data_IF_756749372646
#
_entry.id   IF_756749372646
#
_cell.length_a   1.000
_cell.length_b   1.000
_cell.length_c   1.000
_cell.angle_alpha   90.00
_cell.angle_beta   90.00
_cell.angle_gamma   90.00
#
_symmetry.space_group_name_H-M   'P 1'
#
loop_
_entity.id
_entity.type
_entity.pdbx_description
1 polymer ?
#
# COMPACT_ATOMS: atom_id res chain seq x y z
N UNK A 1 -21.36 -18.19 9.30
CA UNK A 1 -20.50 -17.52 8.24
C UNK A 1 -21.22 -17.85 6.64
N UNK A 2 -21.97 -17.04 5.91
CA UNK A 2 -22.80 -17.08 4.96
C UNK A 2 -22.75 -17.00 3.49
N UNK A 3 -22.30 -17.50 2.94
CA UNK A 3 -21.81 -17.48 1.48
C UNK A 3 -23.19 -16.99 0.31
N UNK A 4 -22.41 -15.97 -0.50
CA UNK A 4 -23.73 -15.41 -1.04
C UNK A 4 -24.22 -16.29 -2.41
N UNK A 5 -25.07 -16.72 -2.98
CA UNK A 5 -25.23 -17.58 -4.19
C UNK A 5 -26.42 -16.49 -4.87
N UNK A 6 -26.72 -16.46 -6.44
CA UNK A 6 -27.66 -15.96 -6.78
C UNK A 6 -27.40 -16.63 -8.29
N UNK A 7 -28.18 -17.34 -8.61
CA UNK A 7 -27.95 -18.89 -9.40
C UNK A 7 -29.28 -18.65 -10.11
N UNK A 8 -28.55 -18.93 -11.75
CA UNK A 8 -30.12 -19.01 -12.34
C UNK A 8 -29.32 -20.63 -13.76
N UNK A 9 -28.29 -20.90 -13.39
CA UNK A 9 -27.55 -22.14 -13.69
C UNK A 9 -29.03 -23.02 -14.74
N UNK A 10 -28.43 -23.92 -15.66
CA UNK A 10 -29.39 -24.75 -16.03
C UNK A 10 -28.51 -26.23 -16.68
N UNK A 11 -28.79 -27.08 -15.88
CA UNK A 11 -27.65 -28.82 -16.68
C UNK A 11 -28.42 -29.54 -17.88
N UNK A 12 -29.12 -28.17 -18.20
CA UNK A 12 -29.25 -28.92 -19.80
C UNK A 12 -30.72 -28.11 -20.45
N UNK A 13 -30.20 -27.12 -21.87
CA UNK A 13 -30.69 -25.91 -22.19
C UNK A 13 -30.06 -24.91 -21.63
N UNK A 14 -30.59 -23.50 -22.07
CA UNK A 14 -29.85 -22.84 -22.07
C UNK A 14 -29.79 -22.08 -20.51
N UNK A 15 -28.99 -21.48 -19.93
CA UNK A 15 -28.69 -20.76 -18.85
C UNK A 15 -29.69 -19.32 -18.77
N UNK A 16 -30.44 -18.76 -17.34
CA UNK A 16 -31.19 -17.72 -17.29
C UNK A 16 -30.88 -16.55 -17.45
N UNK A 17 -32.20 -15.32 -17.12
CA UNK A 17 -31.64 -14.01 -16.70
C UNK A 17 -31.44 -13.63 -15.59
N UNK A 18 -29.97 -13.24 -15.12
CA UNK A 18 -29.87 -12.10 -13.93
C UNK A 18 -29.97 -10.48 -14.04
N UNK A 19 -30.70 -9.93 -13.61
CA UNK A 19 -30.83 -8.31 -13.73
C UNK A 19 -30.62 -7.90 -12.24
N UNK A 20 -29.47 -7.25 -11.99
CA UNK A 20 -29.25 -6.96 -10.40
C UNK A 20 -28.89 -5.25 -10.84
N UNK A 21 -29.84 -4.46 -9.79
CA UNK A 21 -29.94 -3.16 -9.40
C UNK A 21 -29.56 -3.47 -8.27
N UNK A 22 -27.69 -2.01 -7.81
CA UNK A 22 -27.91 -2.30 -6.64
C UNK A 22 -26.67 -0.60 -6.64
N UNK A 23 -26.43 -0.38 -5.11
CA UNK A 23 -25.37 0.48 -4.70
C UNK A 23 -24.21 0.05 -4.60
N UNK A 24 -24.26 -0.84 -4.17
CA UNK A 24 -22.70 -1.69 -3.72
C UNK A 24 -23.08 -2.98 -3.93
N UNK A 25 -22.32 -3.82 -4.97
CA UNK A 25 -22.09 -5.05 -5.11
C UNK A 25 -21.10 -5.92 -4.40
N UNK A 26 -21.19 -6.28 -2.88
CA UNK A 26 -20.28 -7.02 -2.17
C UNK A 26 -19.71 -8.34 -2.23
N UNK A 27 -18.78 -8.80 -3.08
CA UNK A 27 -18.81 -10.17 -3.59
C UNK A 27 -17.61 -10.61 -2.31
N UNK A 28 -18.25 -11.82 -1.37
CA UNK A 28 -17.65 -12.43 -0.44
C UNK A 28 -17.28 -14.09 -0.03
N UNK A 29 -16.38 -14.44 1.06
CA UNK A 29 -16.22 -15.92 0.95
C UNK A 29 -16.76 -16.96 0.07
N UNK A 30 -16.64 -17.02 -1.34
CA UNK A 30 -16.61 -17.45 -2.70
C UNK A 30 -18.05 -17.31 -2.79
N UNK A 31 -18.56 -16.46 -3.05
CA UNK A 31 -19.72 -15.28 -3.26
C UNK A 31 -19.98 -16.18 -5.07
N UNK A 32 -21.35 -16.49 -5.53
CA UNK A 32 -21.44 -16.91 -6.85
C UNK A 32 -22.31 -16.01 -7.21
N UNK A 33 -22.15 -15.42 -8.59
CA UNK A 33 -23.67 -14.71 -9.90
C UNK A 33 -23.29 -16.02 -10.68
N UNK A 34 -24.35 -16.77 -11.12
CA UNK A 34 -24.26 -17.54 -12.57
C UNK A 34 -25.34 -17.85 -12.78
N UNK A 35 -25.26 -17.64 -14.57
CA UNK A 35 -26.23 -18.43 -15.64
C UNK A 35 -25.71 -19.29 -16.30
N UNK A 36 -24.37 -20.22 -15.94
CA UNK A 36 -23.60 -21.23 -16.45
C UNK A 36 -24.61 -22.44 -16.77
N UNK A 37 -23.93 -22.53 -18.10
CA UNK A 37 -25.14 -23.62 -18.81
C UNK A 37 -24.78 -25.39 -19.25
N UNK A 38 -25.24 -26.63 -19.23
CA UNK A 38 -25.07 -27.64 -19.29
C UNK A 38 -23.95 -28.15 -18.83
N UNK A 39 -23.91 -29.83 -19.51
CA UNK A 39 -23.25 -30.86 -18.78
C UNK A 39 -22.49 -31.55 -19.95
N UNK A 40 -21.59 -32.34 -19.04
CA UNK A 40 -20.97 -33.08 -20.17
C UNK A 40 -22.48 -33.96 -21.30
N UNK A 41 -23.30 -34.78 -20.67
CA UNK A 41 -24.26 -35.38 -21.47
C UNK A 41 -25.26 -34.28 -21.95
N UNK A 42 -25.53 -33.17 -21.60
CA UNK A 42 -26.40 -32.30 -21.83
C UNK A 42 -25.98 -31.25 -22.57
N UNK A 43 -26.07 -30.21 -23.56
CA UNK A 43 -25.83 -28.85 -23.97
C UNK A 43 -26.64 -27.55 -23.54
N UNK A 44 -26.10 -26.56 -23.66
CA UNK A 44 -27.27 -25.74 -23.53
C UNK A 44 -26.08 -24.33 -23.55
N UNK A 45 -26.62 -23.22 -24.05
CA UNK A 45 -25.93 -22.11 -24.15
C UNK A 45 -25.92 -21.57 -22.59
N UNK A 46 -24.80 -20.56 -22.39
CA UNK A 46 -25.14 -19.94 -21.16
C UNK A 46 -25.77 -18.65 -21.32
N UNK A 47 -26.48 -18.18 -19.91
CA UNK A 47 -27.20 -17.32 -20.06
C UNK A 47 -26.51 -15.60 -20.11
N UNK A 48 -27.93 -14.85 -19.44
CA UNK A 48 -27.62 -13.19 -19.49
C UNK A 48 -27.50 -12.80 -18.32
N UNK A 49 -26.31 -12.23 -17.78
CA UNK A 49 -25.82 -11.21 -16.85
C UNK A 49 -26.04 -9.78 -16.83
N UNK A 50 -27.09 -9.05 -16.64
CA UNK A 50 -27.04 -7.56 -16.42
C UNK A 50 -26.64 -7.11 -15.16
N UNK A 51 -25.89 -6.29 -14.90
CA UNK A 51 -25.54 -5.52 -13.08
C UNK A 51 -25.41 -4.18 -13.94
N UNK A 52 -25.34 -3.71 -12.61
CA UNK A 52 -26.18 -2.13 -13.02
C UNK A 52 -25.53 -1.53 -11.73
N UNK A 53 -24.47 -1.69 -11.04
CA UNK A 53 -24.16 -0.84 -9.72
C UNK A 53 -22.95 0.25 -9.56
N UNK A 54 -22.99 1.01 -8.55
CA UNK A 54 -22.65 1.67 -8.40
C UNK A 54 -20.97 1.62 -8.17
N UNK A 55 -20.55 0.76 -6.96
CA UNK A 55 -19.74 -0.41 -7.02
C UNK A 55 -19.97 -2.12 -6.73
N UNK A 56 -18.65 -2.35 -7.67
CA UNK A 56 -18.56 -3.99 -7.53
C UNK A 56 -17.52 -4.22 -6.62
N UNK A 57 -17.48 -4.66 -5.57
CA UNK A 57 -16.33 -4.58 -4.99
C UNK A 57 -16.10 -6.38 -4.67
N UNK A 58 -14.84 -7.39 -4.87
CA UNK A 58 -14.38 -8.74 -4.35
C UNK A 58 -13.76 -8.48 -3.69
N UNK A 59 -13.92 -9.31 -2.38
CA UNK A 59 -12.69 -9.61 -1.69
C UNK A 59 -11.53 -10.48 -2.64
N UNK A 60 -9.96 -10.35 -2.60
CA UNK A 60 -8.95 -11.16 -3.09
C UNK A 60 -8.89 -11.84 -2.14
N UNK A 61 -8.62 -13.11 -3.17
CA UNK A 61 -8.35 -14.52 -2.62
C UNK A 61 -9.34 -15.12 -2.19
N UNK A 62 -10.12 -14.36 -2.30
CA UNK A 62 -11.90 -15.26 -1.39
C UNK A 62 -13.00 -16.01 -2.67
N UNK A 63 -12.28 -16.34 -4.01
CA UNK A 63 -12.60 -16.80 -4.83
C UNK A 63 -14.07 -17.02 -5.03
N UNK A 64 -14.40 -15.51 -5.55
CA UNK A 64 -15.79 -14.76 -5.69
C UNK A 64 -16.38 -14.41 -7.23
N UNK A 65 -17.26 -15.18 -7.69
CA UNK A 65 -17.12 -15.43 -9.12
C UNK A 65 -18.43 -14.69 -10.21
N UNK A 66 -18.47 -13.81 -11.01
CA UNK A 66 -19.65 -13.82 -11.85
C UNK A 66 -19.34 -14.90 -13.53
N UNK A 67 -20.40 -15.57 -13.20
CA UNK A 67 -20.18 -16.72 -14.46
C UNK A 67 -21.19 -16.70 -15.28
N UNK A 68 -20.88 -16.87 -16.57
CA UNK A 68 -22.26 -17.04 -17.72
C UNK A 68 -21.81 -18.60 -18.77
N UNK A 69 -21.18 -19.45 -17.83
CA UNK A 69 -20.43 -20.25 -18.62
C UNK A 69 -20.93 -21.78 -19.60
N UNK A 70 -20.41 -22.44 -20.58
CA UNK A 70 -21.19 -23.00 -20.90
C UNK A 70 -20.27 -24.61 -21.39
N UNK A 71 -20.93 -25.48 -21.48
CA UNK A 71 -20.54 -26.62 -21.36
C UNK A 71 -19.80 -27.36 -23.19
N UNK A 72 -21.45 -27.54 -23.86
CA UNK A 72 -21.32 -27.50 -25.03
C UNK A 72 -21.39 -26.36 -26.01
N UNK A 73 -22.29 -25.71 -25.47
CA UNK A 73 -22.90 -24.60 -26.21
C UNK A 73 -21.79 -23.43 -26.02
N UNK A 74 -22.51 -22.10 -26.74
CA UNK A 74 -22.14 -20.97 -26.44
C UNK A 74 -21.88 -20.37 -25.15
N UNK A 75 -20.94 -19.18 -24.22
CA UNK A 75 -20.84 -18.82 -23.37
C UNK A 75 -21.93 -17.59 -23.81
N UNK A 76 -22.33 -17.52 -22.56
CA UNK A 76 -22.96 -16.21 -21.98
C UNK A 76 -23.08 -15.03 -22.51
N UNK A 77 -24.10 -13.84 -21.87
CA UNK A 77 -23.32 -12.31 -22.50
C UNK A 77 -23.28 -11.86 -21.01
N UNK A 78 -22.32 -11.45 -20.20
CA UNK A 78 -22.41 -10.91 -19.00
C UNK A 78 -22.08 -8.92 -19.49
N UNK A 79 -23.08 -7.90 -18.94
CA UNK A 79 -22.76 -6.83 -19.11
C UNK A 79 -23.09 -6.20 -17.87
N UNK A 80 -22.10 -5.42 -17.67
CA UNK A 80 -21.84 -4.78 -16.58
C UNK A 80 -21.22 -3.15 -16.65
N UNK A 81 -22.52 -2.59 -15.55
CA UNK A 81 -21.98 -1.40 -15.58
C UNK A 81 -21.70 -0.65 -14.17
N UNK A 82 -20.52 -0.03 -13.85
CA UNK A 82 -20.09 0.51 -12.58
C UNK A 82 -19.42 1.41 -12.60
N UNK A 83 -19.23 2.29 -11.51
CA UNK A 83 -18.21 3.51 -11.28
C UNK A 83 -16.91 3.06 -10.94
N UNK A 84 -16.95 1.86 -10.14
CA UNK A 84 -15.65 0.96 -9.92
C UNK A 84 -16.14 -0.50 -9.92
N UNK A 85 -14.68 -1.43 -10.02
CA UNK A 85 -14.59 -2.66 -9.89
C UNK A 85 -13.21 -3.06 -9.11
N UNK A 86 -13.77 -3.46 -7.77
CA UNK A 86 -12.44 -3.42 -7.18
C UNK A 86 -12.29 -5.44 -6.87
N UNK A 87 -11.07 -5.75 -6.96
CA UNK A 87 -9.88 -6.83 -6.23
C UNK A 87 -10.85 -7.86 -7.60
N UNK A 88 -11.69 -7.67 -8.40
CA UNK A 88 -12.04 -8.80 -9.68
C UNK A 88 -11.77 -8.65 -10.99
N UNK A 89 -11.80 -9.56 -11.79
CA UNK A 89 -10.96 -9.55 -13.23
C UNK A 89 -11.93 -9.99 -14.42
N UNK A 90 -12.02 -9.67 -15.55
CA UNK A 90 -12.64 -10.54 -16.55
C UNK A 90 -11.39 -11.35 -17.57
N UNK A 91 -11.52 -12.05 -17.16
CA UNK A 91 -10.66 -13.46 -17.74
C UNK A 91 -11.06 -14.25 -18.81
N UNK A 92 -10.63 -15.27 -19.63
CA UNK A 92 -10.85 -15.95 -20.50
C UNK A 92 -11.49 -17.15 -19.68
N UNK A 93 -10.47 -17.94 -18.61
CA UNK A 93 -10.74 -18.97 -17.87
C UNK A 93 -10.39 -18.61 -16.35
N UNK A 94 -11.28 -18.94 -16.02
CA UNK A 94 -11.76 -18.63 -14.17
C UNK A 94 -10.36 -19.18 -13.35
N UNK A 95 -9.78 -18.99 -12.14
CA UNK A 95 -9.05 -19.48 -11.59
C UNK A 95 -9.30 -19.47 -10.64
N UNK A 96 -9.17 -20.97 -9.67
CA UNK A 96 -9.90 -21.32 -8.27
C UNK A 96 -9.12 -20.18 -6.80
N UNK A 97 -8.71 -19.34 -7.49
CA UNK A 97 -7.66 -18.39 -6.00
C UNK A 97 -7.87 -17.15 -6.35
N UNK A 98 -8.37 -16.73 -7.37
CA UNK A 98 -8.73 -15.14 -7.83
C UNK A 98 -10.62 -14.99 -8.11
N UNK A 99 -11.00 -13.70 -7.95
CA UNK A 99 -12.30 -13.65 -8.01
C UNK A 99 -12.69 -13.28 -9.64
N UNK A 100 -13.51 -14.01 -10.50
CA UNK A 100 -13.47 -13.82 -12.17
C UNK A 100 -14.96 -13.42 -12.84
N UNK A 101 -14.40 -13.22 -13.53
CA UNK A 101 -15.81 -12.67 -14.44
C UNK A 101 -15.60 -13.52 -15.55
N UNK A 102 -16.19 -14.58 -16.04
CA UNK A 102 -16.04 -15.20 -17.49
C UNK A 102 -17.10 -15.15 -18.15
N UNK A 103 -17.49 -15.51 -19.15
CA UNK A 103 -18.55 -16.46 -20.30
C UNK A 103 -17.81 -17.26 -21.28
N UNK A 104 -17.02 -18.03 -20.63
CA UNK A 104 -16.06 -19.28 -21.47
C UNK A 104 -17.70 -20.23 -21.64
N UNK A 105 -16.89 -21.57 -22.95
CA UNK A 105 -17.36 -22.70 -23.72
C UNK A 105 -16.22 -23.55 -23.38
N UNK A 106 -16.59 -25.05 -23.22
CA UNK A 106 -15.71 -26.05 -22.86
C UNK A 106 -15.52 -26.49 -24.31
N UNK A 107 -16.18 -26.67 -25.04
CA UNK A 107 -16.54 -27.29 -26.14
C UNK A 107 -16.83 -26.28 -27.31
N UNK A 108 -17.92 -25.16 -27.04
CA UNK A 108 -18.50 -24.28 -27.99
C UNK A 108 -17.61 -22.85 -28.23
N UNK A 109 -18.48 -22.47 -28.77
CA UNK A 109 -17.89 -20.88 -28.33
C UNK A 109 -18.02 -19.97 -26.85
N UNK A 110 -16.44 -18.93 -26.78
CA UNK A 110 -17.00 -18.06 -25.95
C UNK A 110 -18.07 -17.12 -26.15
N UNK A 111 -18.67 -16.65 -24.75
CA UNK A 111 -19.22 -15.64 -25.00
C UNK A 111 -19.05 -14.56 -24.56
N UNK A 112 -19.43 -13.16 -24.32
CA UNK A 112 -19.46 -11.45 -24.68
C UNK A 112 -19.52 -11.23 -22.73
N UNK A 113 -17.94 -10.96 -22.60
CA UNK A 113 -18.08 -9.82 -21.34
C UNK A 113 -17.68 -8.37 -21.90
N UNK A 114 -18.63 -7.69 -21.48
CA UNK A 114 -19.09 -6.36 -21.71
C UNK A 114 -18.84 -5.68 -20.28
N UNK A 115 -17.77 -4.63 -19.73
CA UNK A 115 -17.97 -4.23 -18.94
C UNK A 115 -17.32 -2.69 -18.95
N UNK A 116 -17.86 -1.63 -18.41
CA UNK A 116 -18.20 -0.11 -18.25
C UNK A 116 -17.92 -0.20 -17.07
N UNK A 117 -16.68 0.56 -17.31
CA UNK A 117 -15.84 0.72 -15.69
C UNK A 117 -14.85 2.09 -15.75
N UNK A 118 -14.46 3.00 -15.03
CA UNK A 118 -13.33 3.73 -14.86
C UNK A 118 -12.16 2.59 -15.16
N UNK A 119 -11.21 2.57 -15.43
CA UNK A 119 -9.67 1.91 -15.14
C UNK A 119 -9.38 2.20 -13.82
N UNK A 120 -9.54 1.45 -13.35
CA UNK A 120 -8.71 1.58 -11.39
C UNK A 120 -7.17 0.56 -11.37
N UNK A 121 -6.85 0.34 -12.51
CA UNK A 121 -5.57 -0.48 -12.68
C UNK A 121 -4.71 0.36 -12.31
N UNK A 122 -4.49 1.71 -12.07
CA UNK A 122 -3.74 2.53 -11.57
C UNK A 122 -3.65 2.86 -10.16
N UNK A 123 -5.16 2.27 -9.47
CA UNK A 123 -4.96 2.12 -7.78
C UNK A 123 -3.83 1.54 -7.08
N UNK A 124 -3.08 1.32 -6.84
CA UNK A 124 -2.24 1.17 -6.41
C UNK A 124 -2.48 0.11 -4.96
N UNK A 125 -2.86 -1.05 -4.96
CA UNK A 125 -3.42 -2.08 -4.00
C UNK A 125 -2.43 -1.94 -2.71
N UNK A 126 -1.14 -1.27 -2.88
CA UNK A 126 -0.10 -1.55 -2.13
C UNK A 126 -0.24 -0.17 -0.39
N UNK A 127 -1.14 -1.16 0.48
CA UNK A 127 -0.78 -0.62 1.55
C UNK A 127 0.88 -1.36 1.59
N UNK A 128 2.02 -0.60 0.97
CA UNK A 128 2.77 -0.33 1.09
C UNK A 128 3.15 -0.41 2.57
N UNK A 129 3.89 -1.00 3.26
CA UNK A 129 4.22 -1.02 4.50
C UNK A 129 5.35 0.94 4.60
N UNK A 130 5.05 1.66 4.98
CA UNK A 130 6.33 2.37 4.53
C UNK A 130 7.62 2.10 5.35
N UNK A 131 8.62 2.20 4.39
CA UNK A 131 9.85 1.84 4.48
C UNK A 131 10.28 2.40 5.80
N UNK A 132 10.11 1.49 7.15
CA UNK A 132 10.46 2.05 8.49
C UNK A 132 11.81 1.85 8.77
N UNK A 133 12.75 2.42 7.24
CA UNK A 133 14.42 2.48 7.74
C UNK A 133 13.99 3.98 8.46
N UNK A 134 14.28 4.20 9.93
CA UNK A 134 14.05 5.24 10.97
C UNK A 134 15.52 6.03 10.06
N UNK A 135 15.45 7.52 9.70
CA UNK A 135 16.33 8.44 9.80
C UNK A 135 17.19 7.93 10.69
N UNK A 136 18.50 7.03 10.64
CA UNK A 136 19.87 6.72 11.23
C UNK A 136 19.84 7.88 12.41
N UNK A 137 19.67 7.82 13.87
CA UNK A 137 19.55 9.38 14.64
C UNK A 137 20.62 9.22 14.99
N UNK A 138 21.34 7.70 14.86
CA UNK A 138 22.90 7.68 15.11
C UNK A 138 23.83 8.98 14.23
N UNK A 139 23.34 9.38 12.80
CA UNK A 139 23.91 9.85 12.45
C UNK A 139 23.96 11.69 12.22
N UNK A 140 22.42 12.03 12.95
CA UNK A 140 22.41 13.32 12.91
C UNK A 140 23.01 13.54 14.43
N UNK A 141 23.19 12.54 15.58
CA UNK A 141 23.80 13.27 16.44
C UNK A 141 25.59 13.24 16.40
N UNK A 142 25.92 12.94 15.50
CA UNK A 142 27.59 12.88 14.80
C UNK A 142 28.18 13.96 14.96
N UNK A 143 27.20 15.52 15.06
CA UNK A 143 27.31 16.82 14.92
C UNK A 143 27.55 17.56 15.72
N UNK A 144 27.34 17.35 17.33
CA UNK A 144 27.57 17.84 18.43
C UNK A 144 28.59 17.73 19.30
N UNK A 145 29.82 18.24 20.17
CA UNK A 145 30.75 18.06 21.00
C UNK A 145 30.32 18.82 22.48
N UNK A 146 29.81 17.28 23.25
CA UNK A 146 28.87 18.23 24.02
C UNK A 146 30.07 18.65 25.25
N UNK A 147 30.60 19.90 25.78
CA UNK A 147 31.15 20.57 26.75
C UNK A 147 30.42 20.52 28.07
N UNK A 148 30.38 19.99 28.88
CA UNK A 148 29.89 20.23 30.63
C UNK A 148 30.63 21.76 31.09
N UNK A 149 30.38 22.33 31.58
CA UNK A 149 30.79 23.66 32.38
C UNK A 149 29.56 24.25 33.30
N UNK A 150 29.94 24.59 34.41
CA UNK A 150 28.52 25.01 35.45
C UNK A 150 28.35 26.59 35.15
N UNK A 151 28.23 27.25 34.35
CA UNK A 151 29.12 28.57 34.40
C UNK A 151 28.10 29.08 33.21
N UNK A 152 26.54 29.64 33.58
CA UNK A 152 25.73 30.06 32.83
C UNK A 152 24.35 29.62 31.88
N UNK A 153 23.32 29.39 31.89
CA UNK A 153 22.11 28.68 31.39
C UNK A 153 21.81 29.43 30.19
N UNK A 154 22.25 28.85 29.18
CA UNK A 154 20.96 29.08 27.80
C UNK A 154 19.33 28.37 28.25
N UNK A 155 18.29 29.06 27.10
CA UNK A 155 17.03 28.27 27.24
C UNK A 155 16.40 27.85 25.72
N UNK A 156 16.18 26.80 25.66
CA UNK A 156 15.90 26.61 24.30
C UNK A 156 14.12 25.67 24.63
N UNK A 157 13.32 26.30 23.81
CA UNK A 157 11.55 25.45 23.90
C UNK A 157 11.36 24.95 22.98
N UNK A 158 11.09 23.51 22.83
CA UNK A 158 10.24 23.36 21.79
C UNK A 158 9.04 22.93 22.17
N UNK A 159 8.07 23.80 21.77
CA UNK A 159 6.41 23.62 21.96
C UNK A 159 5.91 22.22 21.23
N UNK A 160 5.82 21.18 21.46
CA UNK A 160 5.28 20.45 21.28
C UNK A 160 3.77 20.48 19.86
N UNK A 161 3.43 19.70 19.62
CA UNK A 161 2.10 19.63 18.48
C UNK A 161 1.10 20.03 19.15
N UNK A 162 0.76 21.45 19.63
CA UNK A 162 -0.72 22.02 19.61
C UNK A 162 -1.76 21.45 20.20
N UNK A 163 -1.86 20.22 21.13
CA UNK A 163 -3.20 20.13 21.12
C UNK A 163 -3.89 18.91 20.54
N UNK A 164 -3.30 18.91 19.84
CA UNK A 164 -4.08 17.45 18.87
C UNK A 164 -4.20 16.05 19.17
N UNK A 165 -4.91 15.33 19.32
CA UNK A 165 -5.06 13.98 20.45
C UNK A 165 -3.97 13.00 19.55
N UNK A 166 -3.01 12.17 20.21
CA UNK A 166 -2.30 11.22 19.61
C UNK A 166 -2.97 10.15 18.65
N UNK A 167 -2.85 10.11 17.25
CA UNK A 167 -3.29 8.99 16.48
C UNK A 167 -2.57 7.51 16.44
N UNK A 168 -3.38 6.42 16.85
CA UNK A 168 -2.49 5.12 16.87
C UNK A 168 -1.33 5.24 15.12
N UNK A 169 -0.30 5.36 15.42
CA UNK A 169 1.12 5.33 14.50
C UNK A 169 2.33 6.39 14.98
N UNK A 170 1.52 7.48 15.78
CA UNK A 170 2.45 8.64 15.92
C UNK A 170 3.40 8.39 16.91
N UNK A 171 4.50 9.14 16.41
CA UNK A 171 6.07 8.71 17.13
C UNK A 171 5.90 9.17 18.35
N UNK A 172 6.00 8.22 19.59
CA UNK A 172 6.32 8.72 20.55
C UNK A 172 7.31 9.65 21.19
N UNK A 173 6.93 10.73 21.42
CA UNK A 173 7.94 11.91 22.27
C UNK A 173 9.04 11.19 22.31
N UNK A 174 9.86 11.90 21.48
CA UNK A 174 11.34 11.33 22.76
C UNK A 174 11.49 11.21 23.86
N UNK A 175 11.75 10.69 24.85
CA UNK A 175 12.09 10.27 26.61
C UNK A 175 13.44 11.17 26.68
N UNK A 176 14.10 11.11 25.68
CA UNK A 176 15.33 11.51 25.62
C UNK A 176 15.94 12.95 26.08
N UNK A 177 15.97 13.19 27.28
CA UNK A 177 16.36 14.59 27.50
C UNK A 177 17.52 15.55 26.86
N UNK A 178 17.03 16.25 25.91
CA UNK A 178 17.82 16.95 25.28
C UNK A 178 18.89 18.55 26.17
N UNK A 179 19.76 18.59 25.60
CA UNK A 179 20.94 19.54 26.27
C UNK A 179 20.98 21.09 25.20
N UNK A 180 21.12 21.88 25.57
CA UNK A 180 21.62 23.13 24.58
C UNK A 180 22.77 23.08 23.90
N UNK A 181 22.74 23.42 23.10
CA UNK A 181 23.95 23.43 22.24
C UNK A 181 24.39 25.24 22.08
N UNK A 182 25.36 25.49 22.18
CA UNK A 182 26.03 26.46 21.93
C UNK A 182 27.73 26.19 20.97
N UNK A 183 27.76 28.04 19.76
CA UNK A 183 28.77 28.00 19.03
C UNK A 183 30.42 27.82 20.54
N UNK A 184 31.54 27.39 19.82
CA UNK A 184 33.00 27.88 20.19
C UNK A 184 33.26 28.87 20.36
N UNK A 185 33.04 29.66 21.53
CA UNK A 185 34.10 30.78 21.72
C UNK A 185 35.45 31.27 21.05
N UNK A 186 35.73 31.63 20.12
CA UNK A 186 37.01 32.30 19.70
C UNK A 186 37.03 33.01 20.85
N UNK A 187 38.53 31.92 21.54
CA UNK A 187 39.42 32.97 21.89
C UNK A 187 40.68 33.36 21.33
N UNK A 188 40.97 34.30 21.39
CA UNK A 188 41.36 35.62 20.19
C UNK A 188 43.24 34.83 20.23
N UNK A 189 43.33 33.63 19.86
CA UNK A 189 44.42 33.45 20.28
C UNK A 189 44.90 33.22 18.89
N UNK A 190 45.50 34.37 18.06
CA UNK A 190 45.54 34.99 17.05
C UNK A 190 47.15 35.01 17.23
N UNK A 191 47.94 33.83 17.48
CA UNK A 191 49.26 34.02 17.00
C UNK A 191 49.64 32.36 16.57
N UNK A 192 50.60 32.18 15.37
CA UNK A 192 51.10 31.28 14.73
C UNK A 192 51.68 30.22 15.21
N UNK A 193 51.49 29.07 15.56
CA UNK A 193 52.76 28.03 15.93
C UNK A 193 54.16 28.18 16.08
N UNK A 194 54.73 28.52 17.07
CA UNK A 194 55.61 28.69 17.53
C UNK A 194 57.20 27.05 17.47
N UNK A 195 57.99 27.37 16.78
CA UNK A 195 59.08 25.83 17.48
C UNK A 195 58.62 26.07 18.93
N UNK A 196 58.55 24.87 19.95
CA UNK A 196 58.26 24.59 20.77
C UNK A 196 56.96 24.46 21.56
N UNK A 197 56.03 25.41 21.35
CA UNK A 197 54.56 24.75 20.93
C UNK A 197 54.24 23.13 21.33
N UNK A 198 53.54 22.26 21.98
CA UNK A 198 53.34 21.05 21.78
C UNK A 198 52.79 20.88 20.51
N UNK A 199 53.54 20.45 19.62
CA UNK A 199 52.97 19.34 18.53
C UNK A 199 51.34 18.24 18.99
N UNK A 200 50.41 18.50 18.88
CA UNK A 200 48.88 17.91 19.10
C UNK A 200 48.83 17.15 17.65
N UNK A 201 48.47 15.60 18.55
CA UNK A 201 47.51 14.89 16.75
C UNK A 201 46.31 14.84 16.86
N UNK A 202 45.49 15.31 16.04
CA UNK A 202 43.89 15.23 15.29
C UNK A 202 43.60 14.04 15.90
N UNK A 203 42.57 14.36 16.92
CA UNK A 203 41.84 12.73 17.58
C UNK A 203 40.92 12.42 16.05
N UNK A 204 40.87 13.24 15.12
CA UNK A 204 39.94 12.49 14.07
C UNK A 204 39.77 13.91 12.87
N UNK A 205 39.65 13.60 12.26
CA UNK A 205 39.15 14.27 10.44
C UNK A 205 38.05 14.04 10.04
N UNK A 206 37.10 15.30 9.95
CA UNK A 206 35.75 14.91 9.50
C UNK A 206 35.64 16.52 7.88
N UNK A 207 34.45 15.36 7.49
CA UNK A 207 34.15 16.76 6.51
C UNK A 207 33.01 17.07 6.57
N UNK A 208 32.96 18.45 6.01
CA UNK A 208 31.80 19.25 6.35
C UNK A 208 30.85 18.75 5.10
N UNK A 209 29.24 19.93 5.11
CA UNK A 209 28.77 19.69 3.68
C UNK A 209 29.34 20.67 2.61
N UNK A 210 29.93 21.50 2.81
CA UNK A 210 30.81 22.46 2.00
C UNK A 210 32.00 21.39 0.64
N UNK A 211 32.29 20.00 1.81
CA UNK A 211 33.46 19.58 1.17
C UNK A 211 34.68 19.72 2.06
N UNK A 212 35.03 20.65 2.57
CA UNK A 212 36.28 20.97 3.36
C UNK A 212 36.30 20.06 4.87
N UNK A 213 37.20 19.96 4.61
CA UNK A 213 37.86 18.77 5.69
C UNK A 213 38.48 19.51 7.31
N UNK A 214 38.59 18.87 8.15
CA UNK A 214 38.80 19.70 9.75
C UNK A 214 39.15 18.46 10.61
N UNK A 215 40.15 19.09 11.26
CA UNK A 215 41.01 18.32 12.05
C UNK A 215 40.68 18.56 13.52
N UNK A 216 39.70 17.70 14.19
CA UNK A 216 39.43 17.56 15.63
C UNK A 216 39.99 17.14 16.77
N UNK A 217 39.89 17.64 17.90
CA UNK A 217 40.89 17.03 18.67
C UNK A 217 39.73 16.98 20.32
N UNK A 218 39.84 15.95 20.95
CA UNK A 218 39.00 15.84 22.16
C UNK A 218 39.82 17.03 23.21
N UNK A 219 39.47 17.68 23.54
CA UNK A 219 39.48 18.16 24.84
C UNK A 219 39.86 17.43 25.87
N UNK A 220 41.03 17.58 26.50
CA UNK A 220 41.35 16.86 28.38
C UNK A 220 40.43 17.23 29.30
N UNK A 221 39.29 16.71 29.97
CA UNK A 221 38.98 17.30 31.09
C UNK A 221 40.19 18.15 32.26
#
# INVERSE_FOLDING_TARGET
>A
MLKGKLNAESASGNGGNINLNSNLLLLRRSAQISTTAGTAEKGGDGGNININSKFIVAVPNENSDITANAFTGRGGNINIRSQGIFGMEARPKASDITNDITASSNFGSSGIVDVVSPDNSSIQNNLAELSQTPIDTNALIANSCIVRTNSQKGTFIITGSDGLPNRPGDVSVSTYPTGDVRNVQAENISRPWQKGDPIVEPSGVFQLASGQLVLSRKCSQ
#
